data_IF_236007118017
#
_entry.id   IF_236007118017
#
_cell.length_a   1.000
_cell.length_b   1.000
_cell.length_c   1.000
_cell.angle_alpha   90.00
_cell.angle_beta   90.00
_cell.angle_gamma   90.00
#
_symmetry.space_group_name_H-M   'P 1'
#
loop_
_entity.id
_entity.type
_entity.pdbx_description
1 polymer ?
#
# COMPACT_ATOMS: atom_id res chain seq x y z
N UNK A 1 24.99 6.21 -9.47
CA UNK A 1 24.28 5.98 -8.45
C UNK A 1 22.76 5.97 -8.86
N UNK A 2 21.91 4.52 -8.84
CA UNK A 2 20.63 4.04 -9.96
C UNK A 2 20.08 3.89 -8.32
N UNK A 3 18.93 5.29 -8.74
CA UNK A 3 17.83 5.27 -7.69
C UNK A 3 16.46 4.76 -8.26
N UNK A 4 16.19 3.41 -7.46
CA UNK A 4 15.21 2.14 -7.56
C UNK A 4 13.81 2.87 -7.04
N UNK A 5 12.91 3.12 -7.10
CA UNK A 5 11.85 3.29 -6.35
C UNK A 5 10.52 2.46 -6.48
N UNK A 6 10.78 1.71 -7.51
CA UNK A 6 10.11 0.51 -7.64
C UNK A 6 10.48 -0.92 -8.29
N UNK A 7 10.10 -1.85 -7.87
CA UNK A 7 10.44 -3.32 -8.17
C UNK A 7 9.08 -4.17 -8.34
N UNK A 8 9.51 -5.42 -8.32
CA UNK A 8 8.01 -6.22 -7.86
C UNK A 8 7.28 -5.98 -7.25
N UNK A 9 6.10 -6.32 -6.94
CA UNK A 9 4.66 -6.11 -6.21
C UNK A 9 3.88 -7.10 -6.26
N UNK A 10 3.79 -7.94 -5.53
CA UNK A 10 2.72 -9.26 -5.41
C UNK A 10 1.28 -8.67 -6.19
N UNK A 11 0.63 -9.74 -6.52
CA UNK A 11 -0.31 -9.27 -6.94
C UNK A 11 -1.60 -10.43 -6.42
N UNK A 12 -2.41 -9.58 -5.13
CA UNK A 12 -3.09 -9.93 -4.19
C UNK A 12 -4.72 -10.43 -4.48
N UNK A 13 -5.88 -10.82 -3.42
CA UNK A 13 -6.77 -10.61 -3.56
C UNK A 13 -7.28 -9.17 -3.07
N UNK A 14 -6.22 -7.84 -3.26
CA UNK A 14 -6.57 -6.60 -3.13
C UNK A 14 -5.22 -6.09 -3.80
N UNK A 15 -5.97 -5.57 -4.85
CA UNK A 15 -5.09 -4.70 -5.20
C UNK A 15 -5.38 -3.28 -5.40
N UNK A 16 -4.18 -2.45 -4.44
CA UNK A 16 -4.66 -1.14 -4.56
C UNK A 16 -4.35 0.21 -5.35
N UNK A 17 -5.69 0.90 -5.83
CA UNK A 17 -5.74 1.09 -7.02
C UNK A 17 -5.75 2.89 -6.73
N UNK A 18 -5.76 3.91 -7.43
CA UNK A 18 -6.30 5.50 -7.68
C UNK A 18 -7.34 5.55 -7.15
N UNK A 19 -8.05 4.71 -7.11
CA UNK A 19 -9.53 4.83 -6.46
C UNK A 19 -9.72 4.56 -4.60
N UNK A 20 -8.42 4.16 -4.36
CA UNK A 20 -8.71 4.04 -3.19
C UNK A 20 -8.13 5.10 -2.70
N UNK A 21 -6.72 5.70 -3.22
CA UNK A 21 -6.18 6.88 -3.09
C UNK A 21 -6.99 8.02 -2.72
N UNK A 22 -8.04 8.20 -4.30
CA UNK A 22 -8.82 9.56 -4.38
C UNK A 22 -10.13 9.42 -3.11
N UNK A 23 -10.20 7.89 -2.27
CA UNK A 23 -11.45 7.79 -1.79
C UNK A 23 -13.05 7.58 -2.30
N UNK A 24 -12.77 6.84 -3.61
CA UNK A 24 -14.06 6.51 -4.44
C UNK A 24 -13.92 4.80 -4.08
N UNK A 25 -13.22 4.07 -3.24
CA UNK A 25 -12.89 2.55 -3.14
C UNK A 25 -12.21 2.73 -1.66
N UNK A 26 -12.68 2.52 -0.53
CA UNK A 26 -12.51 1.88 0.38
C UNK A 26 -11.89 0.59 0.98
N UNK A 27 -10.96 0.44 1.21
CA UNK A 27 -10.31 -0.69 1.74
C UNK A 27 -11.49 -1.29 2.65
N UNK A 28 -12.13 -2.52 3.17
CA UNK A 28 -12.90 -3.33 4.63
C UNK A 28 -11.75 -3.54 5.45
N UNK A 29 -10.51 -3.98 5.29
CA UNK A 29 -9.64 -4.12 6.37
C UNK A 29 -8.75 -3.77 5.93
N UNK A 30 -8.89 -2.23 6.79
CA UNK A 30 -7.04 -1.37 6.74
C UNK A 30 -6.71 -1.57 7.72
N UNK A 31 -4.95 -1.49 7.63
CA UNK A 31 -3.93 -1.83 8.39
C UNK A 31 -2.70 -0.99 8.66
N UNK A 32 -3.53 0.47 7.66
CA UNK A 32 -2.82 1.37 8.04
C UNK A 32 -3.16 2.58 7.16
N UNK A 33 -2.63 3.77 7.08
CA UNK A 33 -3.22 4.95 6.47
C UNK A 33 -2.05 5.97 5.68
N UNK A 34 -2.36 5.81 4.37
CA UNK A 34 -1.62 6.63 3.48
C UNK A 34 -2.35 8.04 3.58
N UNK A 35 -1.26 8.92 3.50
CA UNK A 35 -2.08 10.22 2.66
C UNK A 35 -0.95 11.38 1.73
N UNK A 36 -0.08 10.76 0.96
CA UNK A 36 0.66 11.32 0.53
C UNK A 36 0.22 11.27 -0.75
N UNK A 37 0.80 12.19 -1.90
CA UNK A 37 0.51 12.83 -2.92
C UNK A 37 0.91 11.46 -3.97
N UNK A 38 -0.18 11.25 -4.86
CA UNK A 38 0.10 9.73 -5.79
C UNK A 38 1.54 11.17 -6.84
N UNK A 39 2.72 10.18 -6.88
CA UNK A 39 4.01 11.20 -7.34
C UNK A 39 4.42 10.00 -8.34
N UNK A 40 4.47 10.49 -9.57
CA UNK A 40 5.69 9.94 -10.48
C UNK A 40 6.59 11.02 -11.09
N UNK A 41 7.44 11.02 -11.66
CA UNK A 41 8.33 11.76 -11.56
C UNK A 41 8.32 11.46 -13.73
N UNK A 42 9.19 13.23 -14.27
CA UNK A 42 8.79 12.85 -15.63
C UNK A 42 9.95 12.00 -16.02
N UNK A 43 9.37 10.91 -16.91
CA UNK A 43 9.44 10.05 -17.71
C UNK A 43 10.35 10.11 -19.07
N UNK A 44 9.92 11.42 -19.62
CA UNK A 44 10.55 11.68 -20.46
C UNK A 44 10.38 13.54 -20.79
N UNK A 45 11.35 13.89 -21.56
CA UNK A 45 10.80 15.51 -22.31
C UNK A 45 10.84 15.42 -23.83
N UNK A 46 10.28 16.14 -24.42
CA UNK A 46 9.63 16.47 -25.44
C UNK A 46 9.90 17.93 -25.94
N UNK A 47 11.14 17.98 -27.12
CA UNK A 47 10.90 19.88 -27.61
C UNK A 47 10.14 19.99 -28.48
N UNK A 48 9.18 21.21 -28.44
CA UNK A 48 8.34 21.58 -29.18
C UNK A 48 8.56 22.46 -30.31
N UNK A 49 8.01 22.83 -30.91
CA UNK A 49 8.59 23.21 -32.47
C UNK A 49 8.22 24.79 -32.19
N UNK A 50 8.26 25.20 -30.87
CA UNK A 50 8.64 26.78 -30.32
C UNK A 50 9.70 26.99 -29.96
N UNK A 51 10.78 25.54 -29.79
CA UNK A 51 11.91 25.38 -29.12
C UNK A 51 11.89 25.26 -27.50
N UNK A 52 10.44 24.85 -26.87
CA UNK A 52 10.07 24.88 -25.38
C UNK A 52 10.28 23.39 -25.38
N UNK A 53 11.00 22.86 -23.60
CA UNK A 53 10.63 21.60 -23.42
C UNK A 53 9.00 21.25 -22.56
N UNK A 54 8.62 20.29 -22.99
CA UNK A 54 7.80 19.68 -22.23
C UNK A 54 7.91 18.34 -21.17
N UNK A 55 7.43 18.36 -20.40
CA UNK A 55 7.20 17.24 -19.38
C UNK A 55 6.45 15.86 -19.54
N UNK A 56 6.56 14.65 -19.49
CA UNK A 56 5.52 14.15 -19.58
C UNK A 56 5.63 12.98 -18.43
N UNK A 57 4.57 11.97 -18.02
CA UNK A 57 4.95 11.02 -17.33
C UNK A 57 4.79 11.41 -15.97
N UNK A 58 4.57 12.56 -15.31
CA UNK A 58 4.48 13.49 -14.14
C UNK A 58 2.77 13.29 -13.78
N UNK A 59 3.00 12.45 -12.39
CA UNK A 59 1.43 12.10 -11.54
C UNK A 59 2.13 13.21 -10.44
N UNK A 60 1.34 14.01 -10.16
CA UNK A 60 1.15 14.81 -8.76
C UNK A 60 -0.74 15.24 -8.41
N UNK A 61 -0.83 13.84 -7.59
CA UNK A 61 -2.60 14.12 -6.96
C UNK A 61 -2.84 14.02 -5.52
N UNK A 62 -2.77 14.61 -4.74
CA UNK A 62 -2.83 14.50 -3.36
C UNK A 62 -4.50 14.42 -3.03
N UNK A 63 -4.24 13.05 -2.55
CA UNK A 63 -5.85 12.43 -1.96
C UNK A 63 -6.47 13.53 -1.09
N UNK A 64 -7.54 13.34 -1.25
CA UNK A 64 -8.59 14.25 -0.47
C UNK A 64 -8.51 14.04 1.13
N UNK A 65 -8.27 13.08 1.38
CA UNK A 65 -8.29 12.51 2.83
C UNK A 65 -7.45 11.48 2.96
N UNK A 66 -6.89 10.95 3.94
CA UNK A 66 -6.03 9.49 4.07
C UNK A 66 -6.95 8.45 4.02
N UNK A 67 -5.88 8.03 3.38
CA UNK A 67 -6.99 6.29 2.80
C UNK A 67 -6.27 4.93 3.30
N UNK A 68 -7.50 4.08 3.81
CA UNK A 68 -7.04 2.63 4.17
C UNK A 68 -6.27 1.51 3.69
N UNK A 69 -4.87 1.25 3.98
CA UNK A 69 -4.21 0.05 2.90
C UNK A 69 -4.92 -1.19 3.84
N UNK A 70 -5.42 -2.37 2.64
CA UNK A 70 -5.57 -3.03 2.95
C UNK A 70 -4.90 -4.17 3.52
N UNK A 71 -5.16 -5.22 4.48
CA UNK A 71 -4.63 -6.27 4.87
C UNK A 71 -4.35 -7.02 3.95
N UNK A 72 -5.29 -7.56 2.69
CA UNK A 72 -5.53 -8.38 1.63
C UNK A 72 -4.09 -7.79 0.70
N UNK A 73 -3.43 -6.70 0.83
CA UNK A 73 -2.54 -5.96 -0.40
C UNK A 73 -1.33 -6.38 0.55
N UNK A 74 -0.83 -6.61 1.30
CA UNK A 74 0.53 -6.94 1.81
C UNK A 74 0.65 -8.58 2.61
N UNK A 75 -0.73 -9.24 1.60
CA UNK A 75 -0.35 -10.87 2.27
C UNK A 75 -0.48 -11.82 0.35
N UNK A 76 0.16 -12.93 0.58
CA UNK A 76 -0.61 -13.13 -0.63
C UNK A 76 -1.47 -13.85 -1.40
N UNK A 77 -2.20 -14.45 -2.35
CA UNK A 77 -3.57 -15.17 -2.07
C UNK A 77 -3.50 -16.47 -1.97
N UNK A 78 -4.73 -16.85 -0.72
CA UNK A 78 -4.61 -18.06 -0.45
C UNK A 78 -4.27 -19.00 -1.73
N UNK A 79 -3.71 -20.08 -1.50
CA UNK A 79 -3.00 -21.32 -2.08
C UNK A 79 -1.85 -21.03 -2.48
N UNK A 80 -0.80 -19.53 -2.27
CA UNK A 80 0.20 -19.32 -3.28
C UNK A 80 1.31 -19.67 -1.88
N UNK A 81 1.15 -18.89 -0.95
CA UNK A 81 2.48 -18.98 0.34
C UNK A 81 1.28 -18.51 1.79
N UNK A 82 1.86 -19.60 2.71
CA UNK A 82 0.89 -19.50 3.90
C UNK A 82 1.43 -18.33 4.63
N UNK A 83 3.06 -18.14 4.70
CA UNK A 83 3.18 -17.17 6.03
C UNK A 83 4.13 -16.33 5.87
N UNK A 84 3.60 -15.97 4.39
CA UNK A 84 4.15 -14.44 3.88
C UNK A 84 3.79 -13.18 4.41
N UNK A 85 4.12 -12.01 4.47
CA UNK A 85 3.64 -10.94 4.61
C UNK A 85 4.83 -9.71 3.96
N UNK A 86 4.09 -8.83 3.48
CA UNK A 86 5.01 -7.97 2.44
C UNK A 86 4.49 -6.54 2.75
N UNK A 87 5.22 -5.83 3.63
CA UNK A 87 4.53 -4.61 3.94
C UNK A 87 4.91 -3.84 3.43
N UNK A 88 6.23 -3.93 2.33
CA UNK A 88 7.04 -2.69 1.17
C UNK A 88 6.45 -2.98 -0.51
N UNK A 89 6.31 -4.60 -0.42
CA UNK A 89 5.86 -5.32 -1.80
C UNK A 89 4.95 -5.26 -2.09
N UNK A 90 3.79 -4.33 -1.80
CA UNK A 90 2.46 -4.56 -1.41
C UNK A 90 1.75 -4.37 -3.04
N UNK A 91 0.71 -5.01 -3.15
CA UNK A 91 0.15 -5.26 -3.95
C UNK A 91 -0.84 -4.20 -4.63
N UNK A 92 -0.39 -3.14 -5.57
CA UNK A 92 -0.50 -2.37 -5.49
C UNK A 92 -0.10 -1.50 -7.02
N UNK A 93 -1.29 -1.06 -7.85
CA UNK A 93 -1.03 -0.04 -8.91
C UNK A 93 0.30 1.04 -8.91
N UNK A 94 0.79 1.36 -9.84
CA UNK A 94 2.18 1.99 -10.05
C UNK A 94 1.55 3.38 -9.44
N UNK A 95 0.39 4.09 -9.91
CA UNK A 95 0.05 5.58 -9.59
C UNK A 95 -0.36 4.96 -8.24
N UNK A 96 -0.99 3.97 -7.52
CA UNK A 96 -1.45 3.85 -6.03
C UNK A 96 -0.36 4.24 -4.71
N UNK A 97 0.70 3.18 -5.54
CA UNK A 97 2.21 2.75 -4.79
C UNK A 97 2.89 4.06 -4.70
N UNK A 98 2.58 5.19 -5.66
CA UNK A 98 3.04 6.48 -5.50
C UNK A 98 3.25 7.36 -4.26
N UNK A 99 1.91 7.30 -4.22
CA UNK A 99 1.51 7.54 -2.31
C UNK A 99 2.10 6.66 -1.42
N UNK A 100 1.60 5.18 -1.24
CA UNK A 100 1.99 4.38 -0.20
C UNK A 100 3.34 4.08 0.28
N UNK A 101 4.25 4.33 -1.06
CA UNK A 101 5.77 3.90 -0.68
C UNK A 101 5.98 5.28 0.31
N UNK A 102 5.72 5.46 1.42
CA UNK A 102 6.34 6.52 2.20
C UNK A 102 6.72 5.43 3.20
N UNK A 103 7.99 6.11 4.00
CA UNK A 103 8.39 5.48 5.49
C UNK A 103 7.96 5.59 6.78
N UNK A 104 6.97 6.49 6.59
CA UNK A 104 5.59 6.32 7.89
C UNK A 104 5.14 5.30 7.58
N UNK A 105 4.56 5.37 6.25
CA UNK A 105 3.74 4.31 5.70
C UNK A 105 4.22 2.67 6.11
N UNK A 106 5.25 2.53 5.67
CA UNK A 106 6.04 1.22 5.28
C UNK A 106 6.10 1.21 7.27
N UNK A 107 6.29 2.09 8.17
CA UNK A 107 6.79 1.23 9.33
C UNK A 107 5.70 1.01 9.99
N UNK A 108 4.41 1.64 9.67
CA UNK A 108 2.97 0.79 9.78
C UNK A 108 2.73 -0.03 9.76
N UNK A 109 2.66 0.10 8.37
CA UNK A 109 2.75 -1.51 7.83
C UNK A 109 3.45 -2.59 8.06
N UNK A 110 4.38 -2.25 8.96
CA UNK A 110 5.47 -3.28 9.48
C UNK A 110 5.39 -3.57 10.47
N UNK A 111 4.76 -2.89 11.42
CA UNK A 111 3.82 -3.18 12.86
C UNK A 111 2.78 -4.03 12.65
N UNK A 112 1.88 -3.37 11.32
CA UNK A 112 0.61 -4.19 11.22
C UNK A 112 0.84 -5.86 10.55
N UNK A 113 1.73 -6.03 10.06
CA UNK A 113 2.63 -7.17 9.83
C UNK A 113 2.86 -7.89 10.71
N UNK A 114 3.61 -7.70 11.38
CA UNK A 114 3.94 -8.01 12.88
C UNK A 114 2.92 -8.72 13.74
N UNK A 115 2.31 -7.88 14.11
CA UNK A 115 0.61 -8.19 14.41
C UNK A 115 0.40 -9.31 14.05
N UNK A 116 -0.62 -8.87 12.87
CA UNK A 116 -0.77 -10.33 11.75
C UNK A 116 -0.15 -11.84 12.37
N UNK A 117 1.24 -11.45 11.87
CA UNK A 117 2.26 -12.57 12.14
C UNK A 117 1.54 -13.33 13.48
N UNK A 118 1.58 -12.15 14.60
CA UNK A 118 1.69 -12.76 15.66
C UNK A 118 0.30 -13.71 16.17
N UNK A 119 -0.79 -12.92 15.35
CA UNK A 119 -2.49 -13.89 15.76
C UNK A 119 -2.08 -15.18 14.77
N UNK A 120 -1.24 -14.87 13.53
CA UNK A 120 -1.70 -16.38 12.53
C UNK A 120 -0.84 -17.32 13.74
N UNK A 121 0.34 -17.28 14.30
CA UNK A 121 1.20 -17.78 15.49
C UNK A 121 0.10 -18.83 16.31
N UNK A 122 -0.77 -17.31 17.31
CA UNK A 122 -1.53 -18.18 18.29
C UNK A 122 -2.46 -18.68 17.96
N UNK A 123 -3.05 -18.20 16.68
CA UNK A 123 -4.08 -19.43 16.34
C UNK A 123 -3.88 -21.00 15.27
N UNK A 124 -2.64 -20.84 15.49
CA UNK A 124 -1.92 -21.92 14.26
C UNK A 124 -2.92 -21.65 13.02
N UNK A 125 -2.76 -20.75 12.19
CA UNK A 125 -3.40 -20.54 11.32
C UNK A 125 -2.93 -19.60 9.96
N UNK A 126 -3.15 -19.54 8.83
CA UNK A 126 -2.35 -19.40 7.55
C UNK A 126 -2.80 -17.64 7.81
N UNK A 127 -1.65 -16.71 7.22
CA UNK A 127 -1.84 -15.19 7.20
C UNK A 127 -3.14 -15.09 6.14
N UNK A 128 -3.98 -15.41 5.55
CA UNK A 128 -5.06 -15.34 4.68
C UNK A 128 -5.99 -15.86 5.75
N UNK A 129 -6.03 -16.37 6.88
CA UNK A 129 -7.10 -16.76 8.03
C UNK A 129 -7.30 -15.83 8.93
N UNK A 130 -6.23 -15.25 9.01
CA UNK A 130 -6.76 -14.18 10.16
C UNK A 130 -7.81 -13.15 9.93
N UNK A 131 -8.80 -13.59 11.07
CA UNK A 131 -9.64 -12.59 11.44
C UNK A 131 -9.45 -11.02 11.56
N UNK A 132 -10.07 -10.16 10.52
CA UNK A 132 -9.65 -9.17 10.66
C UNK A 132 -10.60 -8.38 11.30
N UNK A 133 -11.12 -8.99 12.16
CA UNK A 133 -12.32 -8.33 13.41
C UNK A 133 -11.34 -8.41 14.07
N UNK A 134 -10.30 -9.51 14.74
CA UNK A 134 -9.01 -9.56 15.37
C UNK A 134 -8.21 -9.33 15.49
N UNK A 135 -7.52 -8.66 14.45
CA UNK A 135 -6.32 -7.98 14.05
C UNK A 135 -6.65 -6.58 14.57
N UNK A 136 -7.75 -6.26 13.64
CA UNK A 136 -8.01 -4.72 14.16
C UNK A 136 -8.04 -4.70 15.50
N UNK A 137 -8.38 -5.10 16.60
CA UNK A 137 -8.71 -5.36 17.77
C UNK A 137 -7.04 -4.95 18.65
N UNK A 138 -6.01 -5.86 17.78
CA UNK A 138 -4.89 -6.42 18.45
C UNK A 138 -3.94 -4.53 17.93
N UNK A 139 -4.46 -3.93 16.73
CA UNK A 139 -4.00 -2.88 15.97
C UNK A 139 -4.40 -1.65 16.58
N UNK A 140 -5.27 -1.70 17.26
CA UNK A 140 -5.84 -0.07 18.22
C UNK A 140 -5.56 -0.23 19.37
N UNK A 141 -5.24 -1.47 20.38
CA UNK A 141 -4.52 -1.87 21.14
C UNK A 141 -2.75 -1.50 21.40
N UNK A 142 -2.56 -1.38 20.11
CA UNK A 142 -1.15 -1.09 19.92
C UNK A 142 -1.23 0.28 19.30
N UNK A 143 -2.10 1.17 19.35
CA UNK A 143 -2.32 2.70 18.99
C UNK A 143 -2.33 2.92 17.53
N UNK A 144 -2.36 1.90 16.58
CA UNK A 144 -2.46 2.13 15.44
C UNK A 144 -3.74 2.86 14.55
N UNK A 145 -3.48 3.90 13.90
CA UNK A 145 -4.66 4.78 13.37
C UNK A 145 -4.76 3.99 12.22
N UNK A 146 -6.16 3.47 11.90
CA UNK A 146 -7.12 2.52 10.98
C UNK A 146 -7.77 3.25 10.20
N UNK A 147 -8.57 4.59 10.32
CA UNK A 147 -9.58 5.52 10.03
C UNK A 147 -8.94 6.78 9.97
N UNK A 148 -9.34 7.83 8.64
CA UNK A 148 -9.13 9.17 8.68
C UNK A 148 -9.89 10.32 10.15
#
# INVERSE_FOLDING_TARGET
>A
MIYIREARRMVTDYVMTQHDCEGKRSAPDPVGLGSFGMDSHVVQHFATERGFAISDGVIWRVPPKPYGISYRSIIPRQGECENLLSPVCVSATHVAHGSIRMEPVFMALGQSAATAAGVALDRNTNVQAVAYPLLRERLLAGKQVLQP
#
